data_IF_956047776702
#
_entry.id   IF_956047776702
#
_cell.length_a   1.000
_cell.length_b   1.000
_cell.length_c   1.000
_cell.angle_alpha   90.00
_cell.angle_beta   90.00
_cell.angle_gamma   90.00
#
_symmetry.space_group_name_H-M   'P 1'
#
loop_
_entity.id
_entity.type
_entity.pdbx_description
1 polymer ?
#
# COMPACT_ATOMS: atom_id res chain seq x y z
N UNK A 1 -0.76 -8.44 0.53
CA UNK A 1 -2.27 -8.27 -0.04
C UNK A 1 -2.46 -8.12 -0.97
N UNK A 2 -1.58 -7.97 -1.64
CA UNK A 2 -1.96 -7.74 -3.39
C UNK A 2 -1.83 -8.81 -3.87
N UNK A 3 -1.22 -9.93 -3.81
CA UNK A 3 -1.24 -11.05 -4.13
C UNK A 3 -2.54 -11.87 -3.44
N UNK A 4 -3.01 -11.28 -2.92
CA UNK A 4 -4.52 -12.11 -2.10
C UNK A 4 -5.64 -11.80 -3.11
N UNK A 5 -5.68 -10.40 -3.53
CA UNK A 5 -6.39 -9.78 -4.34
C UNK A 5 -6.55 -10.58 -5.89
N UNK A 6 -4.86 -10.53 -6.35
CA UNK A 6 -4.60 -11.60 -7.58
C UNK A 6 -5.19 -12.27 -7.66
N UNK A 7 -4.49 -13.17 -6.48
CA UNK A 7 -5.44 -14.95 -6.26
C UNK A 7 -6.92 -14.86 -6.36
N UNK A 8 -7.90 -13.74 -5.77
CA UNK A 8 -9.15 -13.41 -6.12
C UNK A 8 -9.64 -13.04 -7.30
N UNK A 9 -8.50 -12.73 -8.33
CA UNK A 9 -8.84 -11.87 -9.90
C UNK A 9 -9.53 -10.32 -9.88
N UNK A 10 -9.57 -10.00 -8.45
CA UNK A 10 -9.85 -8.50 -8.23
C UNK A 10 -8.66 -7.23 -8.06
N UNK A 11 -7.50 -7.76 -8.85
CA UNK A 11 -6.30 -6.61 -8.65
C UNK A 11 -6.60 -5.68 -9.45
N UNK A 12 -7.65 -5.57 -10.05
CA UNK A 12 -8.56 -4.49 -11.27
C UNK A 12 -8.91 -3.26 -10.27
N UNK A 13 -9.53 -3.60 -9.51
CA UNK A 13 -10.96 -2.75 -8.65
C UNK A 13 -9.69 -1.66 -7.74
N UNK A 14 -8.69 -2.14 -6.93
CA UNK A 14 -7.89 -1.01 -6.38
C UNK A 14 -7.20 0.16 -7.29
N UNK A 15 -6.85 -0.33 -8.67
CA UNK A 15 -6.51 0.42 -9.63
C UNK A 15 -7.10 2.09 -10.15
N UNK A 16 -8.80 2.01 -9.44
CA UNK A 16 -10.02 2.45 -9.68
C UNK A 16 -10.15 2.79 -10.49
N UNK A 17 -11.53 2.97 -11.11
CA UNK A 17 -12.75 3.39 -11.76
C UNK A 17 -12.49 3.76 -13.19
N UNK A 18 -10.99 4.16 -13.49
CA UNK A 18 -10.67 5.22 -14.43
C UNK A 18 -9.74 3.73 -15.45
N UNK A 19 -9.50 2.67 -14.15
CA UNK A 19 -8.99 1.43 -15.06
C UNK A 19 -9.63 -0.11 -15.04
N UNK A 20 -11.42 0.72 -15.12
CA UNK A 20 -12.51 -0.21 -15.31
C UNK A 20 -12.39 -0.89 -16.57
N UNK A 21 -12.39 -2.26 -16.62
CA UNK A 21 -12.57 -2.99 -18.08
C UNK A 21 -13.30 -2.39 -18.90
N UNK A 22 -13.32 -2.30 -20.26
CA UNK A 22 -14.68 -1.88 -21.15
C UNK A 22 -15.43 -2.76 -21.17
N UNK A 23 -16.75 -2.70 -20.95
CA UNK A 23 -17.60 -3.89 -20.53
C UNK A 23 -18.14 -4.41 -19.39
N UNK A 24 -17.50 -3.99 -18.75
CA UNK A 24 -18.36 -3.86 -16.92
C UNK A 24 -19.07 -3.15 -16.66
N UNK A 25 -20.25 -3.36 -16.39
CA UNK A 25 -21.48 -2.79 -16.05
C UNK A 25 -21.58 -2.32 -14.41
N UNK A 26 -22.22 -0.65 -14.22
CA UNK A 26 -21.94 -0.54 -13.07
C UNK A 26 -21.84 -0.84 -11.74
N UNK A 27 -22.96 -1.46 -12.19
CA UNK A 27 -23.41 -2.36 -10.47
C UNK A 27 -22.48 -3.48 -10.43
N UNK A 28 -21.75 -4.20 -11.31
CA UNK A 28 -20.84 -4.96 -11.18
C UNK A 28 -19.65 -4.49 -10.55
N UNK A 29 -19.38 -3.41 -11.15
CA UNK A 29 -18.41 -2.68 -10.77
C UNK A 29 -18.59 -2.64 -9.46
N UNK A 30 -19.15 -1.77 -8.50
CA UNK A 30 -20.04 -1.57 -7.01
C UNK A 30 -19.43 -2.69 -6.45
N UNK A 31 -19.74 -4.42 -7.16
CA UNK A 31 -19.97 -5.45 -6.42
C UNK A 31 -18.34 -5.49 -6.33
N UNK A 32 -18.09 -5.66 -6.73
CA UNK A 32 -16.77 -5.69 -7.07
C UNK A 32 -15.43 -5.10 -6.38
N UNK A 33 -16.19 -3.61 -5.70
CA UNK A 33 -15.31 -2.72 -5.28
C UNK A 33 -15.71 -3.29 -3.93
N UNK A 34 -17.38 -3.78 -3.10
CA UNK A 34 -17.70 -4.24 -1.92
C UNK A 34 -16.34 -5.04 -1.73
N UNK A 35 -16.69 -6.18 -2.38
CA UNK A 35 -16.06 -7.87 -2.18
C UNK A 35 -13.79 -7.12 -1.94
N UNK A 36 -13.38 -6.33 -2.88
CA UNK A 36 -12.28 -5.86 -2.52
C UNK A 36 -12.21 -5.55 -0.98
N UNK A 37 -13.34 -4.08 -1.39
CA UNK A 37 -12.87 -3.87 0.26
C UNK A 37 -12.88 -4.80 1.73
N UNK A 38 -13.95 -5.54 1.25
CA UNK A 38 -14.17 -6.67 2.17
C UNK A 38 -13.29 -7.47 2.56
N UNK A 39 -12.77 -8.12 1.59
CA UNK A 39 -11.05 -8.58 1.17
C UNK A 39 -10.17 -7.96 2.13
N UNK A 40 -9.97 -6.70 1.81
CA UNK A 40 -8.77 -5.84 2.57
C UNK A 40 -8.86 -6.10 4.00
N UNK A 41 -10.18 -5.46 4.53
CA UNK A 41 -10.68 -5.59 6.25
C UNK A 41 -10.12 -6.58 7.11
N UNK A 42 -10.54 -7.77 6.17
CA UNK A 42 -10.58 -9.13 6.47
C UNK A 42 -9.01 -9.56 6.97
N UNK A 43 -8.41 -9.11 6.19
CA UNK A 43 -6.36 -9.08 6.22
C UNK A 43 -5.45 -7.97 7.12
N UNK A 44 -6.56 -7.15 7.64
CA UNK A 44 -6.54 -6.38 8.83
C UNK A 44 -6.34 -6.08 10.38
N UNK A 45 -5.52 -5.73 11.08
CA UNK A 45 -5.67 -6.05 12.45
C UNK A 45 -6.42 -4.97 13.00
N UNK A 46 -6.99 -4.61 13.94
CA UNK A 46 -8.02 -3.69 14.90
C UNK A 46 -7.57 -2.91 14.75
N UNK A 47 -6.42 -2.54 15.18
CA UNK A 47 -5.30 -1.23 14.99
C UNK A 47 -4.97 -0.52 13.60
N UNK A 48 -5.39 -1.19 12.49
CA UNK A 48 -5.34 -0.61 11.56
C UNK A 48 -6.50 -0.15 10.82
N UNK A 49 -7.58 -1.45 11.28
CA UNK A 49 -9.24 -1.07 10.67
C UNK A 49 -9.61 0.69 11.30
N UNK A 50 -9.13 0.80 12.48
CA UNK A 50 -9.01 2.05 12.82
C UNK A 50 -8.87 3.24 11.44
N UNK A 51 -7.74 3.08 10.67
CA UNK A 51 -7.91 4.05 9.82
C UNK A 51 -8.47 3.89 8.56
N UNK A 52 -9.60 2.88 8.51
CA UNK A 52 -10.47 2.46 7.17
C UNK A 52 -11.90 3.05 7.29
N UNK A 53 -12.23 4.01 6.76
CA UNK A 53 -13.65 4.51 6.57
C UNK A 53 -14.89 3.33 6.24
N UNK A 54 -15.79 3.56 6.71
CA UNK A 54 -16.93 2.78 5.87
C UNK A 54 -17.28 3.36 4.76
N UNK A 55 -17.49 4.27 4.79
CA UNK A 55 -17.73 5.08 3.32
C UNK A 55 -16.71 5.03 2.03
N UNK A 56 -15.53 4.78 2.41
CA UNK A 56 -14.43 4.73 1.91
C UNK A 56 -14.57 3.10 0.72
N UNK A 57 -14.13 3.89 -0.63
CA UNK A 57 -13.96 2.64 -1.92
C UNK A 57 -12.72 1.85 -1.49
N UNK A 58 -12.60 0.56 -2.50
CA UNK A 58 -11.79 -0.45 -2.13
C UNK A 58 -10.41 0.29 -2.55
N UNK A 59 -10.43 1.23 -3.90
CA UNK A 59 -9.10 2.25 -3.91
C UNK A 59 -8.74 3.20 -2.60
N UNK A 60 -9.84 4.44 -2.59
CA UNK A 60 -9.39 4.93 -1.29
C UNK A 60 -8.88 4.22 -0.02
N UNK A 61 -9.46 2.93 0.32
CA UNK A 61 -8.73 1.71 1.36
C UNK A 61 -7.60 1.77 1.07
N UNK A 62 -7.33 1.15 0.15
CA UNK A 62 -6.03 0.69 -0.45
C UNK A 62 -4.81 2.28 -0.40
N UNK A 63 -5.07 3.22 -0.77
CA UNK A 63 -4.45 4.27 -1.48
C UNK A 63 -3.46 4.85 -0.16
N UNK A 64 -5.33 4.82 1.16
CA UNK A 64 -4.99 5.14 2.59
C UNK A 64 -3.90 4.23 3.66
N UNK A 65 -4.19 3.32 3.42
CA UNK A 65 -3.01 1.74 3.83
C UNK A 65 -1.62 2.22 2.95
N UNK A 66 -1.54 2.32 1.78
CA UNK A 66 -0.05 2.27 1.35
C UNK A 66 0.27 3.81 1.68
N UNK A 67 -0.23 5.34 2.15
CA UNK A 67 0.04 6.07 2.04
C UNK A 67 0.52 6.01 3.80
N UNK A 68 -0.25 5.31 4.46
CA UNK A 68 0.10 5.56 5.93
C UNK A 68 0.81 4.17 6.40
N UNK A 69 1.58 3.38 5.60
CA UNK A 69 2.26 1.67 5.76
C UNK A 69 3.44 2.01 5.02
N UNK A 70 3.73 2.85 3.73
CA UNK A 70 4.71 2.65 2.84
C UNK A 70 6.02 2.71 3.86
N UNK A 71 5.83 3.91 4.57
CA UNK A 71 6.59 4.45 5.42
C UNK A 71 7.03 3.34 6.85
N UNK A 72 5.92 3.06 7.29
CA UNK A 72 5.61 2.62 8.19
C UNK A 72 5.71 0.98 8.39
N UNK A 73 5.85 0.41 7.73
CA UNK A 73 6.24 -1.16 7.69
C UNK A 73 7.41 -1.73 8.37
N UNK A 74 7.42 -2.74 8.80
CA UNK A 74 8.03 -3.28 9.57
C UNK A 74 9.70 -3.87 8.69
N UNK A 75 8.96 -4.05 7.22
CA UNK A 75 10.07 -4.52 5.65
C UNK A 75 10.50 -3.19 5.68
N UNK A 76 10.13 -1.75 5.44
CA UNK A 76 10.31 -0.25 5.45
C UNK A 76 11.42 0.50 6.51
N UNK A 77 11.00 -0.27 8.02
CA UNK A 77 12.17 0.21 8.54
C UNK A 77 13.13 -0.92 8.88
N UNK A 78 12.99 -2.12 8.64
CA UNK A 78 14.50 -2.78 8.28
C UNK A 78 15.30 -2.86 7.53
N UNK A 79 14.70 -2.42 5.87
CA UNK A 79 15.41 -1.80 5.05
C UNK A 79 16.10 -0.45 5.39
N UNK A 80 15.58 0.13 5.64
CA UNK A 80 16.42 1.37 6.41
C UNK A 80 17.41 1.37 7.75
N UNK A 81 17.04 0.64 8.20
CA UNK A 81 17.99 -0.10 9.20
C UNK A 81 19.23 -0.60 8.95
N UNK A 82 19.12 -1.46 8.01
CA UNK A 82 19.87 -2.44 7.12
C UNK A 82 20.95 -1.41 6.00
N UNK A 83 19.98 0.07 5.31
CA UNK A 83 20.45 0.71 4.67
C UNK A 83 21.61 1.90 5.55
N UNK A 84 21.51 2.13 6.86
CA UNK A 84 22.23 3.03 7.66
C UNK A 84 23.08 2.13 8.23
N UNK A 85 23.09 0.84 8.61
CA UNK A 85 24.52 -0.39 9.29
C UNK A 85 25.36 -0.22 7.86
N UNK A 86 24.94 -0.08 6.70
CA UNK A 86 25.72 -0.45 5.66
C UNK A 86 26.39 0.78 5.34
N UNK A 87 25.86 1.83 5.53
CA UNK A 87 26.30 3.50 5.32
C UNK A 87 27.59 3.43 5.29
N UNK A 88 29.17 3.09 4.69
CA UNK A 88 30.31 3.17 4.74
C UNK A 88 30.02 4.66 4.22
N UNK A 89 30.90 5.27 4.93
CA UNK A 89 31.59 6.75 4.49
C UNK A 89 33.26 6.15 4.15
N UNK A 90 33.59 7.20 3.21
CA UNK A 90 35.31 7.12 2.75
C UNK A 90 35.83 7.91 4.05
N UNK A 91 36.96 7.46 4.65
CA UNK A 91 38.13 8.09 5.16
C UNK A 91 38.17 9.80 4.30
N UNK A 92 37.47 10.78 4.69
CA UNK A 92 37.86 12.22 4.59
C UNK A 92 36.61 12.54 3.63
N UNK A 93 35.37 11.75 3.48
CA UNK A 93 34.11 12.28 2.72
C UNK A 93 33.71 13.54 3.74
N UNK A 94 32.97 14.59 3.11
CA UNK A 94 32.04 15.64 3.63
C UNK A 94 30.93 14.74 4.02
N UNK A 95 30.89 15.15 5.61
CA UNK A 95 30.02 14.08 5.98
C UNK A 95 27.99 14.84 5.83
N UNK A 96 28.01 16.28 5.92
CA UNK A 96 26.80 16.85 4.88
C UNK A 96 26.52 16.58 3.88
N UNK A 97 27.40 16.02 2.61
CA UNK A 97 27.01 15.43 1.52
C UNK A 97 26.77 13.98 1.43
N UNK A 98 27.40 13.35 2.38
CA UNK A 98 26.85 11.87 2.38
C UNK A 98 25.98 11.62 3.66
N UNK A 99 25.56 12.43 4.28
CA UNK A 99 24.04 12.32 4.89
C UNK A 99 22.92 12.88 3.81
N UNK A 100 22.89 13.61 2.88
CA UNK A 100 21.56 14.32 1.85
C UNK A 100 21.72 13.36 0.81
N UNK A 101 22.59 12.18 0.82
CA UNK A 101 22.59 10.89 -0.36
C UNK A 101 21.49 9.61 0.67
N UNK A 102 21.59 10.07 1.54
CA UNK A 102 20.32 9.09 2.74
C UNK A 102 19.36 9.52 2.93
#
# INVERSE_FOLDING_TARGET
MKNVLIQQDLQHTILGVEKKPDGTIDFQWKQMDVKVKSSIELHLTDNVMLNVDEDMNAKETWDKLEKVYKGKTLSNKLFLKDELLNLWMEECGNLQDHLSRF
#
